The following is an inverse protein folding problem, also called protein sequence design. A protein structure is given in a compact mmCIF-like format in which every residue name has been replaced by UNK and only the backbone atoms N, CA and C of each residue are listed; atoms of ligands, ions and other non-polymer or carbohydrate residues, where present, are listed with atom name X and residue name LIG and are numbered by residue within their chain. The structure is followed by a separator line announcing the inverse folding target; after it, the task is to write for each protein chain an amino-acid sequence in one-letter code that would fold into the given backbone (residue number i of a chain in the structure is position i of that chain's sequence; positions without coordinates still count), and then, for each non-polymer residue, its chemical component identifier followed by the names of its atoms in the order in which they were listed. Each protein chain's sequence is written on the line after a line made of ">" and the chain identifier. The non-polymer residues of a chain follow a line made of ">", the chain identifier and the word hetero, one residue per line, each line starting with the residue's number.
data_IF_106669439571
#
_entry.id   IF_106669439571
#
_cell.length_a   1.000
_cell.length_b   1.000
_cell.length_c   1.000
_cell.angle_alpha   90.00
_cell.angle_beta   90.00
_cell.angle_gamma   90.00
#
_symmetry.space_group_name_H-M   'P 1'
#
loop_
_entity.id
_entity.type
_entity.pdbx_description
1 polymer ?
#
# COMPACT_ATOMS: atom_id res chain seq x y z
N UNK A 1 -12.67 9.60 14.44
CA UNK A 1 -10.87 9.14 14.75
C UNK A 1 -10.53 10.33 15.56
N UNK A 2 -9.76 9.82 16.51
CA UNK A 2 -9.25 10.68 17.17
C UNK A 2 -8.47 11.83 16.78
N UNK A 3 -7.42 12.79 16.99
CA UNK A 3 -6.26 13.63 16.40
C UNK A 3 -5.51 12.99 16.13
N UNK A 4 -5.01 12.07 17.10
CA UNK A 4 -3.32 11.84 17.13
C UNK A 4 -3.68 10.80 15.83
N UNK A 5 -4.75 9.81 15.94
CA UNK A 5 -4.86 9.32 14.66
C UNK A 5 -4.85 9.30 13.57
N UNK A 6 -5.44 10.35 12.78
CA UNK A 6 -5.34 11.46 11.83
C UNK A 6 -4.88 12.05 11.80
N UNK A 7 -3.71 12.40 12.26
CA UNK A 7 -2.51 12.99 11.83
C UNK A 7 -1.19 11.85 11.38
N UNK A 8 -1.61 11.15 12.25
CA UNK A 8 -0.54 9.57 11.94
C UNK A 8 -0.88 9.01 10.65
N UNK A 9 -2.31 9.29 10.26
CA UNK A 9 -2.94 8.66 9.40
C UNK A 9 -3.04 9.28 7.93
N UNK A 10 -2.91 10.51 7.88
CA UNK A 10 -2.75 11.84 7.15
C UNK A 10 -1.07 12.07 6.76
N UNK A 11 -0.32 11.56 7.54
CA UNK A 11 1.16 11.58 6.86
C UNK A 11 1.41 10.45 6.56
N UNK A 12 1.07 8.93 6.87
CA UNK A 12 0.90 7.85 6.27
C UNK A 12 0.19 7.91 4.67
N UNK A 13 -0.85 8.52 4.27
CA UNK A 13 -1.62 8.42 3.04
C UNK A 13 -0.79 9.70 2.25
N UNK A 14 -0.18 10.96 2.48
CA UNK A 14 0.98 11.52 2.05
C UNK A 14 2.00 10.95 1.83
N UNK A 15 2.65 9.99 2.38
CA UNK A 15 3.90 9.33 2.02
C UNK A 15 3.42 8.13 0.28
N UNK A 16 2.12 7.56 0.71
CA UNK A 16 1.95 7.01 -0.30
C UNK A 16 1.82 7.74 -1.57
N UNK A 17 1.18 8.87 -1.60
CA UNK A 17 0.73 9.95 -2.24
C UNK A 17 1.79 9.80 -3.22
N UNK A 18 3.64 10.34 -2.07
CA UNK A 18 4.65 10.43 -3.21
C UNK A 18 5.57 9.19 -3.32
N UNK A 19 4.72 8.12 -2.99
CA UNK A 19 5.73 6.83 -3.62
C UNK A 19 5.43 6.47 -5.15
N UNK A 20 6.63 6.48 -5.73
CA UNK A 20 6.94 6.46 -7.05
C UNK A 20 5.95 4.69 -7.74
N UNK A 21 6.21 3.86 -6.61
CA UNK A 21 5.21 2.48 -7.02
C UNK A 21 4.03 2.43 -6.84
N UNK A 22 3.21 3.40 -6.02
CA UNK A 22 1.80 3.83 -5.98
C UNK A 22 0.97 3.60 -7.41
N UNK A 23 0.14 3.15 -7.32
CA UNK A 23 -0.73 2.84 -9.01
C UNK A 23 -1.21 4.29 -8.55
N UNK A 24 -2.48 4.87 -9.60
CA UNK A 24 -3.34 5.76 -10.10
C UNK A 24 -4.50 5.72 -9.22
N UNK A 25 -4.72 4.47 -9.38
CA UNK A 25 -6.56 4.09 -8.89
C UNK A 25 -6.32 4.79 -6.68
N UNK A 26 -4.95 4.40 -6.45
CA UNK A 26 -4.88 4.08 -5.06
C UNK A 26 -4.32 5.72 -4.68
N UNK A 27 -3.67 6.30 -5.67
CA UNK A 27 -3.22 7.95 -5.19
C UNK A 27 -4.59 8.62 -5.47
N UNK A 28 -5.70 8.46 -5.93
CA UNK A 28 -6.61 8.81 -6.60
C UNK A 28 -7.70 9.13 -5.23
N UNK A 29 -7.73 7.38 -4.81
CA UNK A 29 -8.45 7.22 -3.58
C UNK A 29 -7.45 7.87 -2.58
N UNK A 30 -6.84 7.93 -1.78
CA UNK A 30 -6.02 8.74 -0.91
C UNK A 30 -5.78 10.10 -0.75
N UNK A 31 -6.07 10.84 -2.23
CA UNK A 31 -6.39 12.13 -2.27
C UNK A 31 -7.86 12.65 -1.95
N UNK A 32 -8.86 12.13 -2.48
CA UNK A 32 -10.35 11.90 -2.28
C UNK A 32 -10.30 12.08 -0.82
N UNK A 33 -10.11 10.84 -0.01
CA UNK A 33 -9.93 11.05 1.27
C UNK A 33 -9.17 12.38 1.91
N UNK A 34 -7.96 12.65 1.43
CA UNK A 34 -7.86 13.88 2.24
C UNK A 34 -8.46 15.46 1.86
N UNK A 35 -9.02 15.08 0.85
CA UNK A 35 -9.90 16.49 0.70
C UNK A 35 -11.32 16.39 1.37
N UNK A 36 -11.37 15.07 1.76
CA UNK A 36 -13.02 15.01 2.63
C UNK A 36 -12.61 14.76 3.81
N UNK A 37 -11.31 15.02 4.52
CA UNK A 37 -11.08 15.30 5.94
C UNK A 37 -11.58 16.61 6.90
N UNK A 38 -12.41 16.25 7.77
CA UNK A 38 -13.01 17.59 8.12
C UNK A 38 -14.41 17.96 7.53
N UNK A 39 -14.91 16.83 6.92
CA UNK A 39 -16.41 16.96 6.06
C UNK A 39 -16.70 15.93 7.08
N UNK A 40 -18.49 15.79 6.33
CA UNK A 40 -19.21 14.77 6.18
C UNK A 40 -19.03 13.55 5.19
N UNK A 41 -17.82 13.90 4.67
CA UNK A 41 -17.67 12.86 3.69
C UNK A 41 -16.50 11.85 4.04
N UNK A 42 -15.75 12.61 4.65
CA UNK A 42 -14.30 11.96 5.36
C UNK A 42 -14.48 10.41 5.58
N UNK A 43 -15.89 10.00 6.24
CA UNK A 43 -16.00 8.64 6.66
C UNK A 43 -16.44 7.35 5.23
N UNK A 44 -17.08 7.87 4.14
CA UNK A 44 -17.49 8.08 3.03
C UNK A 44 -16.19 7.45 2.11
N UNK A 45 -14.98 8.27 2.52
CA UNK A 45 -13.83 8.44 1.17
C UNK A 45 -13.25 7.34 1.88
N UNK A 46 -13.43 7.08 3.72
CA UNK A 46 -12.07 6.56 4.12
C UNK A 46 -12.46 5.07 3.80
N UNK A 47 -14.08 4.67 3.86
CA UNK A 47 -14.13 3.23 3.11
C UNK A 47 -13.62 2.89 1.81
N UNK A 48 -13.46 3.82 0.90
CA UNK A 48 -12.96 3.53 -0.06
C UNK A 48 -11.85 3.13 -0.38
N UNK A 49 -11.10 4.41 0.61
CA UNK A 49 -9.89 4.51 0.38
C UNK A 49 -9.11 3.03 0.98
N UNK A 50 -9.80 2.56 2.21
CA UNK A 50 -9.64 0.84 2.75
C UNK A 50 -9.53 -0.18 1.49
N UNK A 51 -10.87 0.09 1.02
CA UNK A 51 -11.10 -1.01 0.39
C UNK A 51 -10.25 -1.26 -0.98
N UNK A 52 -9.70 0.24 -1.68
CA UNK A 52 -8.94 0.02 -2.86
C UNK A 52 -7.68 -0.16 -2.15
N UNK A 53 -6.68 0.02 -1.51
CA UNK A 53 -5.83 -0.14 -0.48
C UNK A 53 -5.45 -2.20 -0.79
N UNK A 54 -6.69 -2.72 0.21
CA UNK A 54 -6.57 -4.29 0.25
C UNK A 54 -6.64 -4.54 -1.32
N UNK A 55 -7.18 -4.01 -2.70
CA UNK A 55 -7.24 -4.79 -3.52
C UNK A 55 -5.65 -4.09 -4.13
N UNK A 56 -4.86 -3.11 -3.83
CA UNK A 56 -3.47 -2.90 -4.18
C UNK A 56 -2.22 -3.25 -3.45
N UNK A 57 -2.59 -3.52 -2.53
CA UNK A 57 -1.36 -4.72 -1.52
C UNK A 57 -1.17 -5.61 -1.99
N UNK A 58 0.24 -5.62 -2.28
CA UNK A 58 1.12 -6.84 -2.61
C UNK A 58 1.33 -8.02 -1.91
N UNK A 59 0.55 -8.80 -1.44
CA UNK A 59 0.81 -10.34 -0.54
C UNK A 59 2.02 -10.59 -0.70
N UNK A 60 2.81 -10.90 0.02
CA UNK A 60 4.37 -11.07 -0.43
C UNK A 60 3.95 -12.54 -1.11
N UNK A 61 3.72 -13.67 -0.86
CA UNK A 61 3.29 -14.81 -1.71
C UNK A 61 3.02 -14.33 -2.81
N UNK A 62 2.23 -13.27 -3.26
CA UNK A 62 1.98 -12.58 -4.25
C UNK A 62 3.48 -11.84 -5.34
N UNK A 63 3.87 -11.34 -4.64
CA UNK A 63 5.42 -10.72 -4.90
C UNK A 63 6.29 -11.47 -5.29
N UNK A 64 6.43 -12.93 -4.77
CA UNK A 64 7.19 -13.85 -4.93
C UNK A 64 7.25 -14.91 -6.32
N UNK A 65 5.66 -15.27 -6.35
CA UNK A 65 4.90 -15.61 -7.50
C UNK A 65 5.50 -14.96 -8.91
N UNK A 66 5.12 -13.71 -8.75
CA UNK A 66 4.89 -12.52 -9.97
C UNK A 66 7.00 -12.07 -10.15
N UNK A 67 7.65 -12.27 -8.99
CA UNK A 67 9.35 -12.22 -9.51
C UNK A 67 9.63 -13.39 -9.87
N UNK A 68 9.07 -14.37 -9.80
CA UNK A 68 9.53 -15.59 -10.39
C UNK A 68 8.85 -16.28 -11.38
N UNK A 69 7.93 -15.18 -12.27
CA UNK A 69 7.66 -15.90 -13.50
C UNK A 69 7.52 -14.97 -14.82
N UNK A 70 7.54 -15.42 -15.82
CA UNK A 70 7.65 -14.78 -16.94
C UNK A 70 7.56 -13.30 -17.06
N UNK A 71 6.40 -13.09 -16.46
CA UNK A 71 5.53 -11.32 -16.29
C UNK A 71 6.62 -10.71 -15.48
N UNK A 72 7.37 -11.05 -14.61
CA UNK A 72 8.33 -10.89 -13.64
C UNK A 72 9.52 -10.31 -14.70
N UNK A 73 9.99 -11.34 -15.22
CA UNK A 73 11.31 -11.06 -16.11
C UNK A 73 11.09 -10.28 -16.97
N UNK A 74 9.87 -9.80 -17.56
CA UNK A 74 9.96 -8.81 -18.76
C UNK A 74 9.59 -7.05 -18.21
N UNK A 75 8.62 -7.02 -17.28
CA UNK A 75 9.10 -5.49 -15.98
C UNK A 75 10.53 -5.35 -15.88
N UNK A 76 11.02 -6.27 -15.05
CA UNK A 76 12.23 -6.03 -14.48
C UNK A 76 13.43 -6.15 -14.67
N UNK A 77 13.38 -7.07 -16.07
CA UNK A 77 14.46 -7.96 -16.49
C UNK A 77 14.92 -8.85 -15.97
N UNK A 78 15.55 -9.88 -17.00
CA UNK A 78 15.89 -11.19 -16.05
C UNK A 78 16.53 -11.33 -14.70
N UNK A 79 17.87 -10.42 -14.86
CA UNK A 79 18.32 -10.03 -13.61
C UNK A 79 17.91 -9.14 -12.22
N UNK A 80 16.89 -8.23 -12.77
CA UNK A 80 16.10 -7.62 -11.73
C UNK A 80 15.17 -8.37 -11.30
N UNK A 81 14.37 -9.00 -11.96
CA UNK A 81 13.12 -10.43 -11.24
C UNK A 81 13.93 -10.96 -10.36
N UNK A 82 14.91 -11.40 -10.73
CA UNK A 82 16.22 -12.20 -9.74
C UNK A 82 16.78 -11.94 -8.57
N UNK A 83 16.99 -10.75 -8.48
CA UNK A 83 17.05 -9.74 -7.21
C UNK A 83 15.51 -9.28 -6.38
N UNK A 84 14.86 -8.96 -7.21
CA UNK A 84 14.07 -9.06 -6.23
C UNK A 84 12.86 -10.12 -5.77
N UNK A 85 13.26 -11.22 -6.32
CA UNK A 85 12.83 -12.89 -6.04
C UNK A 85 13.58 -12.98 -4.27
N UNK A 86 14.94 -12.98 -4.77
CA UNK A 86 15.95 -12.89 -3.52
C UNK A 86 15.68 -12.33 -2.21
N UNK A 87 15.32 -11.30 -2.73
CA UNK A 87 15.04 -10.01 -2.10
C UNK A 87 13.30 -10.42 -0.89
N UNK A 88 11.96 -11.10 -2.13
CA UNK A 88 11.07 -10.91 -1.06
C UNK A 88 11.46 -12.54 -0.72
N UNK A 89 11.93 -13.57 -0.71
CA UNK A 89 11.84 -14.59 0.30
C UNK A 89 12.80 -14.28 0.87
N UNK A 90 13.53 -13.29 1.53
CA UNK A 90 14.62 -13.08 2.27
C UNK A 90 13.81 -12.05 3.61
N UNK A 91 12.70 -11.18 2.95
CA UNK A 91 11.75 -10.52 4.01
C UNK A 91 10.94 -11.30 4.32
N UNK A 92 10.46 -12.40 3.69
CA UNK A 92 9.13 -13.47 3.92
C UNK A 92 9.53 -14.33 5.34
N UNK A 93 11.20 -14.49 4.76
CA UNK A 93 11.50 -15.00 6.03
C UNK A 93 11.89 -14.03 7.26
N UNK A 94 11.78 -13.12 7.31
CA UNK A 94 12.10 -12.12 8.62
C UNK A 94 10.50 -11.98 9.11
N UNK A 95 9.56 -12.35 8.54
CA UNK A 95 8.21 -12.55 8.95
C UNK A 95 7.33 -11.04 7.95
N UNK A 96 7.65 -10.70 6.99
CA UNK A 96 7.26 -9.86 6.19
C UNK A 96 5.58 -10.86 5.52
N UNK A 97 4.50 -9.96 5.47
CA UNK A 97 3.12 -10.33 4.82
C UNK A 97 2.92 -9.46 3.67
N UNK A 98 3.52 -8.52 2.99
CA UNK A 98 3.67 -7.84 1.77
C UNK A 98 4.60 -7.13 1.77
N UNK A 99 4.71 -7.14 0.29
CA UNK A 99 5.63 -5.86 -0.35
C UNK A 99 6.63 -5.03 0.12
N UNK A 100 7.58 -5.01 0.41
CA UNK A 100 8.23 -3.56 1.13
C UNK A 100 8.75 -2.54 0.39
N UNK A 101 7.71 -2.33 -1.53
CA UNK A 101 8.24 -1.14 -1.83
C UNK A 101 7.33 0.12 -0.89
N UNK A 102 7.33 1.25 -1.14
CA UNK A 102 7.47 2.13 -0.52
C UNK A 102 5.83 2.63 -0.58
N UNK A 103 5.49 2.17 -1.79
CA UNK A 103 3.93 2.13 -1.58
C UNK A 103 2.83 0.71 -0.47
N UNK A 104 3.15 0.07 -1.27
CA UNK A 104 3.36 -0.93 -0.41
C UNK A 104 3.34 -0.57 1.45
N UNK A 105 4.68 -0.89 2.03
CA UNK A 105 4.96 -0.24 2.95
C UNK A 105 3.63 0.60 3.75
N UNK A 106 3.19 2.21 2.71
CA UNK A 106 2.48 2.81 2.80
C UNK A 106 1.47 2.30 3.33
N UNK A 107 1.16 1.52 2.15
CA UNK A 107 -0.96 0.97 2.29
C UNK A 107 -0.62 0.18 3.86
N UNK A 108 0.49 -0.73 3.76
CA UNK A 108 0.54 -1.63 5.23
C UNK A 108 0.39 -0.57 6.59
N UNK A 109 0.98 0.56 6.84
CA UNK A 109 0.42 1.22 8.08
C UNK A 109 -0.81 1.99 8.19
N UNK A 110 -0.95 2.58 6.68
CA UNK A 110 -2.54 3.08 6.92
C UNK A 110 -3.49 2.06 7.26
N UNK A 111 -3.64 0.73 6.64
CA UNK A 111 -4.72 -0.31 6.73
C UNK A 111 -4.45 -1.16 8.37
N UNK A 112 -3.30 -0.55 8.91
CA UNK A 112 -3.26 -0.89 10.40
C UNK A 112 -4.08 -0.11 10.89
N UNK A 113 -4.66 1.18 10.83
CA UNK A 113 -5.60 2.20 11.28
C UNK A 113 -7.07 1.92 10.43
N UNK A 114 -7.16 0.67 10.04
CA UNK A 114 -8.69 0.15 9.14
C UNK A 114 -9.61 0.69 9.92
N UNK A 115 -9.97 0.20 11.45
CA UNK A 115 -10.97 -0.01 12.66
C UNK A 115 -10.96 1.81 12.75
N UNK A 116 -10.07 2.15 12.94
CA UNK A 116 -10.29 3.93 13.34
C UNK A 116 -10.77 4.71 11.93
N UNK A 117 -10.17 4.33 10.66
CA UNK A 117 -10.89 4.83 9.39
C UNK A 117 -12.18 5.11 9.06
N UNK A 118 -12.96 3.95 9.78
CA UNK A 118 -13.99 3.17 9.28
C UNK A 118 -14.95 2.89 10.64
N UNK A 119 -14.64 3.02 11.68
CA UNK A 119 -15.36 2.74 12.81
C UNK A 119 -16.03 3.44 13.50
#
# INVERSE_FOLDING_TARGET
>A
MNKESLEAVTGEVRELLEAGSCCKEAKDAAQAWLDAVGTDKESEQAKKLVAELEEDIMPIDGLIAFAGSDMGAKVFGAEGAKKLLVHAESIKAAGAKYCDCPACAACEKILAHKDELIG
#
